data_IF_790965844731
#
_entry.id   IF_790965844731
#
_cell.length_a   1.000
_cell.length_b   1.000
_cell.length_c   1.000
_cell.angle_alpha   90.00
_cell.angle_beta   90.00
_cell.angle_gamma   90.00
#
_symmetry.space_group_name_H-M   'P 1'
#
loop_
_entity.id
_entity.type
_entity.pdbx_description
1 polymer ?
#
# COMPACT_ATOMS: atom_id res chain seq x y z
N UNK A 1 5.41 -4.85 -11.60
CA UNK A 1 4.43 -5.18 -12.61
C UNK A 1 4.76 -4.92 -14.08
N UNK A 2 4.68 -5.39 -14.79
CA UNK A 2 5.12 -5.53 -16.74
C UNK A 2 4.02 -5.69 -17.48
N UNK A 3 3.62 -4.27 -17.98
CA UNK A 3 2.16 -4.57 -18.94
C UNK A 3 2.89 -5.06 -20.32
N UNK A 4 2.64 -5.80 -21.12
CA UNK A 4 3.45 -6.03 -22.59
C UNK A 4 2.16 -5.96 -23.64
N UNK A 5 0.84 -5.58 -23.28
CA UNK A 5 -0.19 -5.34 -24.18
C UNK A 5 0.07 -3.47 -25.03
N UNK A 6 0.68 -2.94 -24.28
CA UNK A 6 1.33 -1.65 -25.04
C UNK A 6 2.37 -1.94 -26.21
N UNK A 7 2.30 -1.49 -27.40
CA UNK A 7 3.18 -0.85 -28.32
C UNK A 7 5.20 -0.98 -27.79
N UNK A 8 4.79 -0.60 -26.42
CA UNK A 8 6.50 -0.81 -25.85
C UNK A 8 5.48 -1.14 -24.33
N UNK A 9 6.57 -1.80 -23.86
CA UNK A 9 6.31 -2.45 -22.21
C UNK A 9 6.34 -1.32 -21.57
N UNK A 10 5.54 -1.40 -20.59
CA UNK A 10 5.44 -0.16 -19.51
C UNK A 10 5.24 -0.98 -18.25
N UNK A 11 6.61 -0.55 -17.16
CA UNK A 11 6.86 -0.92 -16.14
C UNK A 11 6.57 0.01 -14.78
N UNK A 12 5.44 -0.92 -14.28
CA UNK A 12 5.07 -0.32 -12.68
C UNK A 12 5.20 -0.85 -11.55
N UNK A 13 5.68 0.10 -10.17
CA UNK A 13 6.53 -0.37 -9.56
C UNK A 13 5.60 -0.13 -8.23
N UNK A 14 5.36 -0.41 -6.98
CA UNK A 14 4.78 0.43 -5.88
C UNK A 14 2.85 -0.39 -5.95
N UNK A 15 2.91 -1.13 -4.90
CA UNK A 15 1.16 -2.07 -5.24
C UNK A 15 0.18 -0.96 -5.46
N UNK A 16 -0.07 0.16 -4.66
CA UNK A 16 -0.75 1.41 -5.18
C UNK A 16 -1.16 1.68 -6.18
N UNK A 17 0.45 1.78 -6.94
CA UNK A 17 0.15 2.62 -8.70
C UNK A 17 0.11 1.19 -9.67
N UNK A 18 0.61 0.31 -9.22
CA UNK A 18 0.25 -1.15 -10.16
C UNK A 18 -1.72 -1.14 -9.87
N UNK A 19 -1.94 -1.01 -8.37
CA UNK A 19 -3.84 -0.91 -8.59
C UNK A 19 -4.22 -0.07 -9.16
N UNK A 20 -3.96 1.32 -9.30
CA UNK A 20 -4.16 2.47 -9.87
C UNK A 20 -4.25 2.78 -11.55
N UNK A 21 -2.88 2.04 -12.16
CA UNK A 21 -2.53 1.40 -12.84
C UNK A 21 -3.67 0.61 -13.75
N UNK A 22 -3.86 -0.68 -13.41
CA UNK A 22 -4.87 -1.55 -14.03
C UNK A 22 -6.52 -1.20 -13.90
N UNK A 23 -6.76 -0.16 -12.99
CA UNK A 23 -7.92 0.32 -12.75
C UNK A 23 -8.66 1.37 -13.70
N UNK A 24 -7.33 2.12 -13.86
CA UNK A 24 -7.40 3.28 -15.11
C UNK A 24 -7.30 2.63 -16.29
N UNK A 25 -6.92 1.25 -16.61
CA UNK A 25 -6.79 0.51 -18.17
C UNK A 25 -7.60 -0.02 -18.61
N UNK A 26 -8.32 -0.40 -17.72
CA UNK A 26 -9.87 -1.44 -17.54
C UNK A 26 -10.66 -0.59 -17.39
N UNK A 27 -10.99 0.42 -16.70
CA UNK A 27 -11.95 1.44 -16.15
C UNK A 27 -13.03 0.33 -14.81
N UNK A 28 -11.78 0.00 -14.52
CA UNK A 28 -12.65 -0.79 -13.20
C UNK A 28 -12.36 -0.52 -11.57
N UNK A 29 -13.19 -0.78 -10.79
CA UNK A 29 -12.80 -0.66 -9.21
C UNK A 29 -12.02 1.00 -8.92
N UNK A 30 -12.22 1.68 -9.81
CA UNK A 30 -11.57 3.09 -9.15
C UNK A 30 -12.89 3.99 -10.39
N UNK A 31 -13.69 4.95 -9.40
CA UNK A 31 -14.66 5.54 -9.56
C UNK A 31 -13.97 6.66 -10.50
N UNK A 32 -14.90 7.20 -11.29
CA UNK A 32 -14.55 8.46 -12.43
C UNK A 32 -15.03 9.80 -11.57
N UNK A 33 -16.37 9.62 -11.05
CA UNK A 33 -16.92 10.63 -10.25
C UNK A 33 -16.12 10.96 -8.80
N UNK A 34 -15.61 12.23 -9.00
CA UNK A 34 -15.19 13.38 -8.43
C UNK A 34 -15.14 12.63 -6.88
N UNK A 35 -16.22 12.70 -6.03
CA UNK A 35 -16.04 12.86 -4.65
C UNK A 35 -15.75 11.08 -4.22
N UNK A 36 -16.13 9.79 -5.15
CA UNK A 36 -16.21 8.75 -4.78
C UNK A 36 -14.76 8.19 -4.81
N UNK A 37 -14.20 8.82 -6.38
CA UNK A 37 -12.63 8.94 -6.68
C UNK A 37 -11.35 8.94 -5.55
N UNK A 38 -11.98 10.41 -4.80
CA UNK A 38 -11.36 11.06 -3.91
C UNK A 38 -11.19 10.40 -2.36
N UNK A 39 -12.08 9.48 -2.78
CA UNK A 39 -12.46 8.70 -0.95
C UNK A 39 -11.62 7.74 -1.39
N UNK A 40 -11.78 6.85 -2.74
CA UNK A 40 -11.15 5.84 -2.94
C UNK A 40 -9.97 5.64 -2.73
N UNK A 41 -8.89 6.69 -3.02
CA UNK A 41 -7.66 7.06 -3.01
C UNK A 41 -7.40 7.70 -1.68
N UNK A 42 -7.90 8.21 -0.74
CA UNK A 42 -8.02 8.65 0.53
C UNK A 42 -7.65 7.60 1.30
N UNK A 43 -8.73 5.89 1.01
CA UNK A 43 -7.98 4.95 1.61
C UNK A 43 -7.09 3.81 0.93
N UNK A 44 -6.77 4.26 -0.24
CA UNK A 44 -5.43 3.68 -0.95
C UNK A 44 -4.28 3.94 -0.52
N UNK A 45 -4.01 5.29 -0.29
CA UNK A 45 -3.17 6.06 0.54
C UNK A 45 -2.90 6.21 1.48
N UNK A 46 -3.86 6.08 2.31
CA UNK A 46 -3.97 5.41 3.81
C UNK A 46 -3.50 3.87 4.12
N UNK A 47 -3.43 2.74 3.31
CA UNK A 47 -3.10 1.62 2.93
C UNK A 47 -1.41 1.43 3.15
N UNK A 48 -1.26 2.57 1.91
CA UNK A 48 0.02 2.81 1.51
C UNK A 48 1.67 3.55 3.26
N UNK A 49 0.51 4.36 3.37
CA UNK A 49 1.39 5.13 4.66
C UNK A 49 1.19 3.96 5.80
N UNK A 50 0.11 3.16 5.98
CA UNK A 50 -0.02 2.52 7.25
C UNK A 50 0.32 0.86 7.17
N UNK A 51 0.80 0.42 6.00
CA UNK A 51 1.11 -1.02 6.13
C UNK A 51 2.56 -1.15 6.23
N UNK A 52 3.82 0.32 6.10
CA UNK A 52 4.95 -0.15 6.26
C UNK A 52 5.30 -0.01 8.30
N UNK A 53 4.26 0.23 8.75
CA UNK A 53 3.87 0.32 10.36
C UNK A 53 4.20 -1.14 10.86
N UNK A 54 2.68 -1.64 10.01
CA UNK A 54 2.27 -2.71 10.39
C UNK A 54 3.43 -4.00 10.29
N UNK A 55 3.99 -4.05 9.09
CA UNK A 55 4.59 -4.80 8.55
C UNK A 55 6.47 -4.63 8.88
N UNK A 56 6.90 -3.38 8.50
CA UNK A 56 7.88 -3.07 9.18
C UNK A 56 8.53 -2.65 10.61
N UNK A 57 7.57 -2.14 11.10
CA UNK A 57 7.38 -1.73 12.65
C UNK A 57 7.22 -2.75 13.01
N UNK A 58 5.96 -3.65 13.52
CA UNK A 58 5.18 -4.05 14.23
C UNK A 58 5.68 -5.52 13.89
N UNK A 59 5.35 -6.14 12.62
CA UNK A 59 5.57 -7.03 12.42
C UNK A 59 6.91 -7.87 12.71
N UNK A 60 8.18 -6.90 12.30
CA UNK A 60 9.55 -6.80 12.18
C UNK A 60 9.88 -6.89 13.84
N UNK A 61 9.72 -6.27 14.65
CA UNK A 61 10.11 -6.02 15.94
C UNK A 61 9.60 -6.81 16.91
N UNK A 62 8.06 -7.40 16.50
CA UNK A 62 6.80 -8.65 17.37
C UNK A 62 7.14 -9.91 17.16
N UNK A 63 8.08 -10.54 16.00
CA UNK A 63 7.82 -11.26 15.03
C UNK A 63 9.41 -11.92 14.80
N UNK A 64 10.04 -11.00 13.67
CA UNK A 64 10.99 -11.78 13.29
C UNK A 64 12.52 -10.81 13.57
N UNK A 65 12.24 -9.64 14.77
CA UNK A 65 14.07 -9.23 15.15
C UNK A 65 14.44 -10.92 16.49
N UNK A 66 15.92 -10.78 16.13
CA UNK A 66 16.27 -11.45 16.52
C UNK A 66 16.26 -11.44 18.07
N UNK A 67 16.16 -10.41 18.86
CA UNK A 67 16.09 -9.89 20.18
C UNK A 67 14.91 -9.08 20.57
N UNK A 68 13.89 -9.34 21.91
CA UNK A 68 13.14 -8.82 22.11
C UNK A 68 13.41 -7.20 22.57
N UNK A 69 12.77 -6.33 21.44
CA UNK A 69 13.01 -4.97 22.33
C UNK A 69 11.26 -4.56 22.56
N UNK A 70 11.18 -4.48 24.05
CA UNK A 70 9.93 -4.33 24.38
C UNK A 70 9.59 -2.54 24.41
N UNK A 71 10.44 -1.52 23.73
CA UNK A 71 10.15 -0.36 23.58
C UNK A 71 9.55 -0.14 22.14
N UNK A 72 10.32 -0.91 21.51
CA UNK A 72 9.87 -1.25 19.86
C UNK A 72 8.55 -2.30 19.75
N UNK A 73 8.26 -2.80 20.45
CA UNK A 73 7.28 -3.70 19.98
C UNK A 73 5.88 -2.60 20.39
N UNK A 74 5.72 -1.67 22.01
CA UNK A 74 5.19 -0.92 22.15
C UNK A 74 5.16 0.04 21.47
N UNK A 75 6.01 0.91 20.98
CA UNK A 75 5.90 1.58 20.27
C UNK A 75 4.83 1.46 18.77
N UNK A 76 5.12 0.21 17.94
CA UNK A 76 4.86 -0.10 17.07
C UNK A 76 3.02 -0.80 17.25
N UNK A 77 2.93 -1.55 18.49
CA UNK A 77 1.63 -2.12 18.94
C UNK A 77 0.16 -1.00 19.35
N UNK A 78 1.02 -0.02 20.08
CA UNK A 78 0.27 0.69 20.86
C UNK A 78 0.21 1.89 20.27
N UNK A 79 -0.60 2.23 19.29
CA UNK A 79 -1.67 3.52 19.00
C UNK A 79 -2.33 4.15 20.28
N UNK A 80 -1.41 5.04 21.19
CA UNK A 80 -1.97 6.04 22.62
C UNK A 80 -2.18 7.59 21.42
#
# INVERSE_FOLDING_TARGET
>A
LMDHSEPKPVRVFESGSILTYLAEKFGEFLPTERAARAETFSWLFWQMGSAPYLGGGFGHFYAYAPEKIEYAIDRFAMET
#
